data_IF_808809911797
#
_entry.id   IF_808809911797
#
_cell.length_a   1.000
_cell.length_b   1.000
_cell.length_c   1.000
_cell.angle_alpha   90.00
_cell.angle_beta   90.00
_cell.angle_gamma   90.00
#
_symmetry.space_group_name_H-M   'P 1'
#
loop_
_entity.id
_entity.type
_entity.pdbx_description
1 polymer ?
#
# COMPACT_ATOMS: atom_id res chain seq x y z
N UNK A 1 6.27 13.47 17.28
CA UNK A 1 5.60 13.80 18.31
C UNK A 1 6.31 14.13 19.85
N UNK A 2 5.83 15.62 20.65
CA UNK A 2 6.26 15.39 21.46
C UNK A 2 7.14 14.95 22.40
N UNK A 3 8.17 14.85 23.17
CA UNK A 3 8.60 14.24 23.76
C UNK A 3 8.48 14.42 25.71
N UNK A 4 8.21 13.94 26.60
CA UNK A 4 8.34 14.44 27.95
C UNK A 4 8.67 13.90 28.90
N UNK A 5 9.90 14.56 29.33
CA UNK A 5 10.19 13.67 30.49
C UNK A 5 9.63 14.23 31.79
N UNK A 6 9.42 12.79 32.46
CA UNK A 6 8.61 13.13 34.05
C UNK A 6 9.00 12.42 34.68
N UNK A 7 9.70 13.17 36.13
CA UNK A 7 10.41 12.43 37.25
C UNK A 7 9.25 13.09 38.52
N UNK A 8 8.90 11.56 39.10
CA UNK A 8 8.64 11.60 40.35
C UNK A 8 8.05 10.32 41.07
N UNK A 9 7.33 9.92 41.79
CA UNK A 9 7.45 8.43 42.31
C UNK A 9 6.26 7.58 42.11
N UNK A 10 7.12 6.57 42.25
CA UNK A 10 5.93 5.51 42.51
C UNK A 10 4.71 5.25 43.02
N UNK A 11 3.51 5.62 43.36
CA UNK A 11 2.27 5.54 43.96
C UNK A 11 2.51 4.48 45.16
N UNK A 12 2.91 3.14 44.36
CA UNK A 12 2.68 2.01 45.11
C UNK A 12 4.03 2.02 46.23
N UNK A 13 5.35 1.89 45.52
CA UNK A 13 6.66 2.45 46.19
C UNK A 13 7.23 3.27 46.97
N UNK A 14 7.11 4.39 46.69
CA UNK A 14 7.55 5.63 47.04
C UNK A 14 8.84 5.91 46.43
N UNK A 15 9.15 5.05 45.44
CA UNK A 15 10.81 5.29 44.86
C UNK A 15 10.74 6.63 44.15
N UNK A 16 11.46 7.18 43.51
CA UNK A 16 11.81 8.04 42.30
C UNK A 16 11.92 7.05 41.14
N UNK A 17 11.25 7.54 40.14
CA UNK A 17 11.23 7.29 38.86
C UNK A 17 11.33 8.16 38.17
N UNK A 18 12.00 8.13 37.02
CA UNK A 18 12.27 9.31 35.91
C UNK A 18 11.57 8.70 34.11
N UNK A 19 10.94 9.16 33.75
CA UNK A 19 10.39 8.17 32.80
C UNK A 19 10.07 9.22 31.33
N UNK A 20 10.20 8.73 30.37
CA UNK A 20 9.73 9.34 29.12
C UNK A 20 8.91 8.78 28.18
N UNK A 21 7.61 10.11 27.99
CA UNK A 21 6.34 9.95 27.11
C UNK A 21 6.57 10.32 26.12
N UNK A 22 5.83 10.04 25.06
CA UNK A 22 5.39 10.38 23.87
C UNK A 22 4.27 11.04 23.74
N UNK A 23 3.77 12.34 23.94
CA UNK A 23 2.71 12.86 23.98
C UNK A 23 2.06 14.45 23.22
N UNK A 24 0.94 14.68 22.33
CA UNK A 24 0.54 15.59 21.42
C UNK A 24 0.63 16.76 23.08
N UNK A 25 0.57 16.55 23.73
CA UNK A 25 0.74 17.67 25.22
C UNK A 25 1.15 17.25 26.62
N UNK A 26 1.89 17.92 27.30
CA UNK A 26 2.18 18.14 28.52
C UNK A 26 0.70 17.32 29.22
N UNK A 27 -0.37 18.10 29.12
CA UNK A 27 -1.44 17.14 30.04
C UNK A 27 -1.27 15.68 29.56
N UNK A 28 -1.52 15.22 28.25
CA UNK A 28 -1.39 13.91 27.95
C UNK A 28 -0.04 13.28 28.31
N UNK A 29 1.12 14.04 28.57
CA UNK A 29 2.07 13.14 29.14
C UNK A 29 1.97 12.87 30.61
N UNK A 30 1.14 13.83 30.98
CA UNK A 30 0.65 13.44 32.63
C UNK A 30 -0.26 12.74 33.03
N UNK A 31 -1.14 12.65 32.40
CA UNK A 31 -1.93 11.33 32.27
C UNK A 31 -1.88 10.06 31.82
N UNK A 32 -0.87 9.69 30.73
CA UNK A 32 0.05 8.50 30.63
C UNK A 32 0.94 8.03 32.02
N UNK A 33 1.93 9.69 32.31
CA UNK A 33 2.31 8.86 33.97
C UNK A 33 1.55 8.66 35.13
N UNK A 34 0.31 9.12 35.16
CA UNK A 34 -0.75 8.47 36.18
C UNK A 34 -1.22 7.22 36.19
N UNK A 35 -1.56 6.97 34.79
CA UNK A 35 -2.04 5.74 34.56
C UNK A 35 -0.88 4.95 35.00
N UNK A 36 0.63 5.07 34.45
CA UNK A 36 1.49 4.12 34.60
C UNK A 36 1.88 4.56 36.41
N UNK A 37 1.20 4.96 37.21
CA UNK A 37 1.15 4.93 38.68
C UNK A 37 2.21 5.56 39.16
N UNK A 38 2.58 7.02 38.26
CA UNK A 38 3.66 7.75 38.69
C UNK A 38 3.07 8.90 39.14
N UNK A 39 3.27 9.71 40.82
CA UNK A 39 3.03 10.95 40.98
C UNK A 39 3.85 12.03 40.98
N UNK A 40 3.49 12.57 39.96
CA UNK A 40 4.57 13.20 39.13
C UNK A 40 4.93 14.79 40.25
N UNK A 41 6.37 14.77 40.24
CA UNK A 41 7.02 15.70 40.86
C UNK A 41 7.12 17.04 39.73
N UNK A 42 7.80 16.59 38.61
CA UNK A 42 8.48 17.43 37.44
C UNK A 42 8.37 17.08 36.27
N UNK A 43 7.91 17.85 35.08
CA UNK A 43 7.87 17.75 33.91
C UNK A 43 8.74 18.45 32.89
N UNK A 44 9.86 18.18 32.24
CA UNK A 44 10.34 18.56 31.09
C UNK A 44 9.95 17.76 29.52
N UNK A 45 10.22 18.98 28.41
CA UNK A 45 9.72 18.74 27.20
C UNK A 45 10.98 18.53 26.67
N UNK A 46 11.54 17.16 25.91
CA UNK A 46 12.90 16.94 25.76
C UNK A 46 12.33 17.45 24.08
N UNK A 47 13.75 18.19 23.98
CA UNK A 47 13.95 18.91 22.48
C UNK A 47 13.94 18.05 21.13
N UNK A 48 13.18 18.04 20.01
CA UNK A 48 13.91 16.44 19.19
C UNK A 48 15.41 16.83 18.60
N UNK A 49 15.99 15.42 18.38
CA UNK A 49 16.94 15.44 18.36
C UNK A 49 17.97 15.78 17.43
N UNK A 50 18.71 16.56 17.03
CA UNK A 50 19.12 17.39 15.83
C UNK A 50 19.60 16.19 15.12
N UNK A 51 19.99 16.44 13.43
CA UNK A 51 20.23 15.59 12.44
C UNK A 51 21.80 15.16 12.78
N UNK A 52 22.34 13.62 12.52
CA UNK A 52 23.24 13.32 13.01
C UNK A 52 24.68 14.30 11.27
N UNK A 53 25.70 14.15 11.90
CA UNK A 53 26.80 14.66 10.92
C UNK A 53 26.47 13.70 9.61
N UNK A 54 26.91 12.28 9.76
CA UNK A 54 26.16 11.51 8.83
C UNK A 54 25.26 11.35 7.84
N UNK A 55 23.75 12.14 8.36
CA UNK A 55 22.95 12.33 8.04
C UNK A 55 23.06 13.56 6.95
N UNK A 56 23.28 14.82 7.76
CA UNK A 56 23.85 16.11 7.26
C UNK A 56 24.37 15.67 5.67
N UNK A 57 25.94 15.17 5.93
CA UNK A 57 26.51 14.71 5.02
C UNK A 57 26.38 13.89 3.71
N UNK A 58 25.58 12.69 3.86
CA UNK A 58 24.61 12.05 3.09
C UNK A 58 24.02 12.94 1.96
N UNK A 59 22.46 13.71 2.88
CA UNK A 59 21.64 14.50 2.55
C UNK A 59 22.53 15.48 1.08
N UNK A 60 23.50 16.05 1.49
CA UNK A 60 24.57 17.09 0.67
C UNK A 60 24.87 16.01 -0.68
N UNK A 61 25.42 15.07 -0.51
CA UNK A 61 25.95 14.08 -1.24
C UNK A 61 24.78 13.76 -2.13
N UNK A 62 23.46 13.54 -1.61
CA UNK A 62 22.32 13.53 -2.61
C UNK A 62 21.79 14.26 -3.15
N UNK A 63 22.35 16.00 -3.05
CA UNK A 63 21.42 16.99 -3.81
C UNK A 63 20.01 17.38 -2.86
N UNK A 64 20.15 17.02 -1.41
CA UNK A 64 19.19 17.65 -0.81
C UNK A 64 19.44 18.56 0.21
N UNK A 65 18.41 19.54 -0.02
CA UNK A 65 18.44 20.84 0.80
C UNK A 65 17.51 20.53 1.98
N UNK A 66 18.20 20.87 3.28
CA UNK A 66 18.38 20.36 4.82
C UNK A 66 17.56 21.70 4.79
N UNK A 67 15.84 21.91 5.28
CA UNK A 67 15.58 22.63 6.19
C UNK A 67 16.09 23.14 7.55
N UNK A 68 16.32 24.30 7.86
CA UNK A 68 17.04 24.94 8.85
C UNK A 68 17.04 24.57 10.51
N UNK A 69 16.00 24.16 10.63
CA UNK A 69 15.09 23.31 11.44
C UNK A 69 14.64 22.16 11.83
N UNK A 70 15.43 21.54 10.78
CA UNK A 70 14.85 20.02 10.32
C UNK A 70 15.66 19.09 11.87
N UNK A 71 14.69 18.61 12.23
CA UNK A 71 15.48 17.18 13.11
C UNK A 71 15.90 16.12 12.36
N UNK A 72 16.47 14.84 12.98
CA UNK A 72 16.97 13.53 12.66
C UNK A 72 15.96 12.66 12.40
N UNK A 73 14.74 13.02 12.50
CA UNK A 73 13.84 12.14 12.18
C UNK A 73 13.55 12.87 10.36
N UNK A 74 13.51 14.28 10.51
CA UNK A 74 13.06 14.68 9.09
C UNK A 74 14.25 14.80 8.26
N UNK A 75 15.40 14.57 8.47
CA UNK A 75 16.44 14.33 7.15
C UNK A 75 16.78 13.13 7.03
N UNK A 76 16.24 12.00 7.84
CA UNK A 76 16.16 10.77 7.29
C UNK A 76 14.57 9.95 6.62
N UNK A 77 13.65 10.89 6.69
CA UNK A 77 12.43 10.89 5.96
C UNK A 77 12.58 11.60 4.60
N UNK A 78 13.54 13.18 4.15
CA UNK A 78 13.83 13.42 3.49
C UNK A 78 15.27 12.51 2.40
N UNK A 79 15.86 11.87 3.18
CA UNK A 79 16.48 10.87 2.67
C UNK A 79 15.70 9.19 1.73
N UNK A 80 15.05 8.95 2.88
CA UNK A 80 14.46 7.88 2.47
C UNK A 80 13.32 7.95 1.09
N UNK A 81 12.65 9.03 1.20
CA UNK A 81 12.06 9.66 0.25
C UNK A 81 12.77 10.07 -0.89
N UNK A 82 13.87 10.73 -1.04
CA UNK A 82 15.05 10.27 -1.97
C UNK A 82 15.73 8.82 -2.83
N UNK A 83 15.60 8.58 -1.81
CA UNK A 83 16.64 7.67 -1.88
C UNK A 83 15.59 6.18 -3.09
N UNK A 84 14.48 5.61 -2.35
CA UNK A 84 13.62 5.05 -2.56
C UNK A 84 12.95 5.17 -3.57
N UNK A 85 12.67 6.60 -4.06
CA UNK A 85 12.20 6.83 -5.51
C UNK A 85 10.65 6.98 -4.83
N UNK A 86 10.32 7.54 -3.72
CA UNK A 86 8.98 7.37 -2.84
C UNK A 86 8.34 8.91 -3.59
N UNK A 87 7.02 8.96 -3.37
CA UNK A 87 6.36 10.44 -3.85
C UNK A 87 5.97 10.80 -2.15
N UNK A 88 6.27 12.43 -1.82
CA UNK A 88 5.68 12.85 -0.61
C UNK A 88 4.24 12.38 -0.30
N UNK A 89 4.20 12.02 1.14
CA UNK A 89 2.52 12.11 1.32
C UNK A 89 1.64 13.31 1.76
N UNK A 90 0.24 13.13 0.53
CA UNK A 90 -0.55 14.11 1.16
C UNK A 90 -1.39 14.31 2.45
N UNK A 91 -1.66 15.77 2.45
CA UNK A 91 -2.76 15.66 4.03
C UNK A 91 -3.05 14.54 4.16
N UNK A 92 -4.51 13.89 3.28
CA UNK A 92 -5.29 12.70 3.04
C UNK A 92 -4.89 11.87 3.29
N UNK A 93 -3.04 10.92 3.10
CA UNK A 93 -2.36 10.25 3.75
C UNK A 93 -2.45 10.08 5.10
N UNK A 94 -1.73 11.03 5.49
CA UNK A 94 -1.15 11.64 7.13
C UNK A 94 -3.03 11.89 7.76
N UNK A 95 -3.34 11.93 7.22
CA UNK A 95 -5.21 12.08 7.88
C UNK A 95 -5.35 10.37 8.73
N UNK A 96 -5.14 9.79 7.61
CA UNK A 96 -4.92 8.27 8.35
C UNK A 96 -4.05 8.39 9.37
N UNK A 97 -2.77 8.21 9.14
CA UNK A 97 -1.79 8.40 10.21
C UNK A 97 -2.31 8.60 11.28
N UNK A 98 -2.61 9.84 11.44
CA UNK A 98 -3.24 10.37 12.73
C UNK A 98 -4.61 9.97 13.31
N UNK A 99 -5.24 9.15 12.39
CA UNK A 99 -6.73 8.74 13.04
C UNK A 99 -6.18 7.25 13.62
N UNK A 100 -4.77 7.12 13.36
CA UNK A 100 -4.57 5.75 13.94
C UNK A 100 -3.12 6.08 15.45
N UNK A 101 -3.49 7.28 15.57
CA UNK A 101 -1.73 7.70 16.40
C UNK A 101 -0.72 7.48 16.20
N UNK A 102 -0.07 7.68 14.69
CA UNK A 102 1.17 6.76 14.02
C UNK A 102 1.43 8.34 13.55
N UNK A 103 3.10 8.42 14.18
CA UNK A 103 3.71 9.45 14.24
C UNK A 103 4.61 9.33 13.14
N UNK A 104 4.43 10.83 12.32
CA UNK A 104 5.14 10.59 10.63
C UNK A 104 6.10 12.16 11.05
N UNK A 105 6.86 12.45 10.38
CA UNK A 105 7.08 13.92 9.74
C UNK A 105 6.55 14.32 8.65
N UNK A 106 6.49 15.72 8.29
CA UNK A 106 6.47 16.26 7.31
C UNK A 106 6.47 16.44 6.03
N UNK A 107 7.77 15.81 5.90
CA UNK A 107 8.68 14.86 4.19
C UNK A 107 8.45 13.60 4.63
N UNK A 108 7.29 12.42 4.95
CA UNK A 108 7.39 11.32 4.95
C UNK A 108 7.03 11.34 3.25
N UNK A 109 7.09 10.31 3.06
CA UNK A 109 6.95 9.01 1.47
C UNK A 109 5.97 8.75 1.79
N UNK A 110 5.17 8.43 0.76
CA UNK A 110 3.22 7.41 0.51
C UNK A 110 4.18 6.02 1.32
N UNK A 111 5.03 5.45 0.16
CA UNK A 111 4.85 3.84 0.80
C UNK A 111 5.54 4.15 2.49
N UNK A 112 6.36 4.95 2.96
CA UNK A 112 6.82 4.90 4.18
C UNK A 112 5.90 4.87 4.81
N UNK A 113 5.24 6.25 4.95
CA UNK A 113 3.88 6.14 5.80
C UNK A 113 2.99 4.99 5.61
N UNK A 114 2.93 4.27 4.93
CA UNK A 114 1.41 2.99 4.13
C UNK A 114 2.43 2.01 5.47
N UNK A 115 3.74 1.83 4.94
CA UNK A 115 4.20 0.67 5.53
C UNK A 115 4.61 1.28 7.22
N UNK A 116 4.64 2.24 7.91
CA UNK A 116 4.46 2.75 9.59
C UNK A 116 2.84 2.42 9.92
N UNK A 117 1.50 2.43 9.09
CA UNK A 117 0.69 2.63 9.00
C UNK A 117 0.16 1.07 9.35
N UNK A 118 0.47 0.13 8.57
CA UNK A 118 0.82 -1.71 8.32
C UNK A 118 1.32 -1.78 9.55
N UNK A 119 2.44 -1.81 9.82
CA UNK A 119 2.94 -2.45 11.13
C UNK A 119 2.61 -2.00 12.23
N UNK A 120 2.10 -0.57 12.81
CA UNK A 120 0.95 -0.33 13.64
C UNK A 120 -0.11 -0.99 14.12
N UNK A 121 -0.85 -1.54 12.91
CA UNK A 121 -1.93 -2.00 12.94
C UNK A 121 -1.51 -3.25 12.71
N UNK A 122 -0.55 -4.04 12.60
CA UNK A 122 -0.40 -5.49 13.13
C UNK A 122 -0.02 -6.05 14.34
N UNK A 123 -0.20 -5.26 15.32
CA UNK A 123 0.05 -5.54 16.62
C UNK A 123 -0.67 -5.93 17.71
N UNK A 124 -0.85 -6.98 18.34
CA UNK A 124 -1.88 -7.68 19.22
C UNK A 124 -3.03 -6.51 19.65
N UNK A 125 -3.98 -6.83 19.80
CA UNK A 125 -5.52 -5.66 19.90
C UNK A 125 -6.01 -4.57 19.07
N UNK A 126 -5.49 -4.58 17.89
CA UNK A 126 -5.33 -3.77 16.52
C UNK A 126 -5.96 -4.69 15.17
N UNK A 127 -6.60 -6.11 15.43
CA UNK A 127 -7.33 -6.76 14.42
C UNK A 127 -8.31 -6.08 13.60
N UNK A 128 -9.10 -5.55 14.42
CA UNK A 128 -10.53 -4.77 13.73
C UNK A 128 -9.85 -3.51 13.15
N UNK A 129 -8.87 -2.71 13.52
CA UNK A 129 -8.13 -1.55 12.87
C UNK A 129 -7.70 -1.94 11.54
N UNK A 130 -6.84 -3.07 12.05
CA UNK A 130 -6.36 -3.76 10.77
C UNK A 130 -7.23 -4.30 9.52
N UNK A 131 -8.30 -4.76 10.07
CA UNK A 131 -9.54 -5.00 8.97
C UNK A 131 -9.89 -3.78 8.73
N UNK A 132 -9.93 -3.03 8.96
CA UNK A 132 -10.62 -2.07 8.75
C UNK A 132 -10.21 -0.92 7.58
N UNK A 133 -8.74 -0.64 7.97
CA UNK A 133 -7.15 -0.65 6.73
C UNK A 133 -7.37 -1.25 5.86
N UNK A 134 -7.75 -2.66 5.88
CA UNK A 134 -7.22 -3.18 4.65
C UNK A 134 -8.32 -3.49 3.99
N UNK A 135 -9.65 -3.41 4.52
CA UNK A 135 -10.98 -3.36 3.91
C UNK A 135 -10.78 -2.39 2.76
N UNK A 136 -10.68 -0.66 3.61
CA UNK A 136 -11.01 0.46 3.05
C UNK A 136 -10.03 0.36 1.84
N UNK A 137 -8.61 -0.38 1.84
CA UNK A 137 -7.24 -0.45 0.91
C UNK A 137 -8.44 -0.76 -0.40
N UNK A 138 -9.19 -2.38 0.00
CA UNK A 138 -9.76 -3.10 -1.13
C UNK A 138 -10.83 -1.83 -2.10
N UNK A 139 -11.38 -1.13 -1.14
CA UNK A 139 -12.66 -0.20 -1.74
C UNK A 139 -12.00 0.63 -2.38
N UNK A 140 -11.07 1.48 -2.25
CA UNK A 140 -10.01 2.42 -2.82
C UNK A 140 -9.58 1.88 -4.26
N UNK A 141 -9.21 0.30 -4.57
CA UNK A 141 -8.70 -0.39 -5.85
C UNK A 141 -9.50 -0.60 -6.40
N UNK A 142 -11.00 -1.19 -6.22
CA UNK A 142 -12.51 -1.10 -6.56
C UNK A 142 -12.80 -0.27 -7.26
N UNK A 143 -12.48 0.91 -6.64
CA UNK A 143 -13.10 2.09 -7.57
C UNK A 143 -11.62 2.96 -8.44
N UNK A 144 -10.84 2.33 -8.52
CA UNK A 144 -9.72 2.87 -8.92
C UNK A 144 -9.26 4.22 -8.74
N UNK A 145 -9.59 4.82 -6.83
CA UNK A 145 -9.10 5.55 -6.80
C UNK A 145 -9.56 6.61 -7.46
N UNK A 146 -10.81 6.37 -7.34
CA UNK A 146 -11.72 7.90 -7.83
C UNK A 146 -11.65 8.94 -6.46
N UNK A 147 -11.83 10.13 -6.85
CA UNK A 147 -11.55 11.75 -5.73
C UNK A 147 -13.24 11.09 -5.56
N UNK A 148 -14.42 11.63 -6.29
CA UNK A 148 -15.73 11.22 -5.87
C UNK A 148 -16.52 10.09 -4.93
N UNK A 149 -15.28 9.17 -4.36
CA UNK A 149 -15.72 8.46 -3.53
C UNK A 149 -16.89 8.12 -2.50
N UNK A 150 -17.54 7.61 -2.35
CA UNK A 150 -18.86 8.04 -1.03
C UNK A 150 -17.90 7.41 -0.04
N UNK A 151 -16.70 6.56 0.29
CA UNK A 151 -16.03 6.08 1.43
C UNK A 151 -14.83 6.90 1.36
N UNK A 152 -14.73 7.73 2.12
CA UNK A 152 -13.15 8.37 2.11
C UNK A 152 -12.34 7.97 2.95
N UNK A 153 -12.46 7.45 3.94
CA UNK A 153 -11.57 6.71 5.50
C UNK A 153 -11.92 5.91 5.67
N UNK A 154 -11.18 4.82 6.59
CA UNK A 154 -11.50 3.68 7.02
C UNK A 154 -12.17 3.13 8.18
N UNK A 155 -12.92 3.83 8.97
CA UNK A 155 -13.86 4.54 9.91
C UNK A 155 -15.29 4.75 9.43
N UNK A 156 -15.37 4.45 7.88
CA UNK A 156 -16.94 4.40 7.33
C UNK A 156 -17.54 3.05 8.08
N UNK A 157 -18.59 3.25 8.08
CA UNK A 157 -19.51 2.35 8.81
C UNK A 157 -19.55 0.67 8.12
N UNK A 158 -19.71 0.91 6.72
CA UNK A 158 -19.66 -0.08 5.86
C UNK A 158 -18.47 -1.21 6.18
N UNK A 159 -17.20 -0.40 6.21
CA UNK A 159 -16.06 -1.09 6.28
C UNK A 159 -16.05 -1.53 7.67
N UNK A 160 -16.29 -0.79 8.70
CA UNK A 160 -15.97 -1.19 10.31
C UNK A 160 -17.26 -2.29 10.19
N UNK A 161 -18.53 -2.52 9.73
CA UNK A 161 -19.25 -3.80 9.91
C UNK A 161 -18.41 -5.17 8.82
N UNK A 162 -17.94 -5.06 7.62
CA UNK A 162 -17.01 -5.88 7.05
C UNK A 162 -15.92 -6.18 8.00
N UNK A 163 -14.98 -4.74 8.42
CA UNK A 163 -14.01 -5.45 9.49
C UNK A 163 -14.65 -6.35 10.82
N UNK A 164 -15.21 -5.82 11.75
CA UNK A 164 -16.11 -6.69 12.48
C UNK A 164 -16.53 -7.92 12.29
N UNK A 165 -17.18 -8.57 10.84
CA UNK A 165 -17.36 -9.80 10.70
C UNK A 165 -16.35 -10.56 10.37
N UNK A 166 -15.56 -10.06 9.87
CA UNK A 166 -13.86 -10.65 9.59
C UNK A 166 -12.70 -10.91 10.67
N UNK A 167 -13.12 -10.26 11.67
CA UNK A 167 -12.10 -10.48 13.19
C UNK A 167 -11.86 -11.50 13.93
N UNK A 168 -13.10 -12.81 13.62
CA UNK A 168 -13.10 -13.69 14.08
C UNK A 168 -12.59 -14.78 12.83
N UNK A 169 -12.14 -14.65 11.55
CA UNK A 169 -11.29 -15.35 10.25
C UNK A 169 -9.77 -15.23 10.67
N UNK A 170 -9.21 -16.20 12.08
CA UNK A 170 -7.86 -16.58 11.68
C UNK A 170 -6.92 -16.35 10.29
N UNK A 171 -7.72 -17.15 9.07
CA UNK A 171 -7.18 -17.26 8.07
C UNK A 171 -7.24 -15.92 7.48
N UNK A 172 -7.79 -15.44 7.45
CA UNK A 172 -8.32 -13.36 6.98
C UNK A 172 -6.85 -12.62 7.95
N UNK A 173 -7.01 -12.94 9.33
CA UNK A 173 -6.17 -12.29 9.98
C UNK A 173 -4.62 -12.37 9.19
N UNK A 174 -4.67 -13.95 8.85
CA UNK A 174 -3.00 -14.19 9.02
C UNK A 174 -2.45 -13.89 7.55
N UNK A 175 -3.46 -13.82 6.54
CA UNK A 175 -3.45 -13.37 5.39
C UNK A 175 -3.49 -11.79 5.03
N UNK A 176 -3.79 -11.38 5.90
CA UNK A 176 -3.51 -9.16 5.97
C UNK A 176 -2.10 -9.04 6.55
N UNK A 177 -1.77 -10.25 7.79
CA UNK A 177 -0.71 -9.62 8.43
C UNK A 177 0.42 -9.59 7.22
N UNK A 178 0.71 -10.49 6.36
CA UNK A 178 1.45 -10.50 5.51
C UNK A 178 1.86 -9.58 4.47
N UNK A 179 0.79 -8.51 4.57
CA UNK A 179 1.49 -7.39 3.97
C UNK A 179 1.99 -6.56 4.47
N UNK A 180 2.96 -6.01 3.55
CA UNK A 180 3.59 -4.76 3.72
C UNK A 180 2.83 -3.58 3.44
N UNK A 181 2.88 -2.52 4.44
CA UNK A 181 1.75 -1.45 4.29
C UNK A 181 1.93 -0.56 2.82
N UNK A 182 2.99 -0.49 1.77
CA UNK A 182 3.55 -0.04 0.30
C UNK A 182 2.85 -1.28 -0.40
N UNK A 183 2.32 -2.16 0.23
CA UNK A 183 1.67 -3.30 -1.48
C UNK A 183 0.37 -2.87 -0.95
N UNK A 184 0.03 -2.31 -0.09
CA UNK A 184 -1.87 -1.82 -0.28
C UNK A 184 -1.76 -0.51 -0.85
N UNK A 185 -0.94 -0.09 -1.52
CA UNK A 185 -1.29 1.51 -2.31
C UNK A 185 -2.39 1.07 -3.15
N UNK A 186 -1.76 -0.04 -3.78
CA UNK A 186 -2.79 -0.61 -5.05
C UNK A 186 -2.75 -1.92 -5.07
N UNK A 187 -3.39 -2.60 -5.75
CA UNK A 187 -3.43 -4.56 -5.85
C UNK A 187 -3.18 -4.48 -7.29
N UNK A 188 -2.22 -6.38 -7.57
CA UNK A 188 -2.24 -6.82 -8.49
C UNK A 188 -0.77 -6.83 -9.28
N UNK A 189 -0.55 -6.34 -10.60
CA UNK A 189 0.91 -6.19 -10.88
C UNK A 189 0.16 -4.87 -12.62
N UNK A 190 0.94 -4.29 -12.41
CA UNK A 190 1.39 -3.99 -14.14
C UNK A 190 3.05 -3.60 -14.24
N UNK A 191 2.82 -4.11 -15.88
CA UNK A 191 3.64 -4.14 -16.61
C UNK A 191 3.75 -2.60 -17.17
N UNK A 192 5.48 -1.87 -16.81
CA UNK A 192 5.65 -0.68 -17.76
C UNK A 192 6.32 -0.87 -18.77
N UNK A 193 6.28 0.06 -19.93
CA UNK A 193 6.15 0.30 -20.92
C UNK A 193 7.78 -0.41 -21.80
N UNK A 194 8.61 -0.47 -20.58
CA UNK A 194 9.98 -1.03 -20.97
C UNK A 194 9.86 -2.38 -20.17
N UNK A 195 8.90 -2.89 -20.26
CA UNK A 195 8.94 -4.28 -20.01
C UNK A 195 8.80 -4.86 -18.72
N UNK A 196 9.40 -4.25 -17.36
CA UNK A 196 9.22 -4.27 -16.11
C UNK A 196 7.69 -4.16 -15.29
N UNK A 197 7.82 -5.69 -14.80
CA UNK A 197 6.66 -5.89 -13.59
C UNK A 197 6.60 -5.02 -12.78
N UNK A 198 5.81 -4.55 -11.85
CA UNK A 198 5.63 -3.33 -10.69
C UNK A 198 4.81 -4.83 -10.31
N UNK A 199 4.78 -4.97 -8.89
CA UNK A 199 3.65 -5.77 -8.00
C UNK A 199 3.39 -4.78 -6.84
N UNK A 200 2.09 -4.75 -6.70
CA UNK A 200 1.47 -4.52 -5.47
C UNK A 200 1.03 -5.37 -4.54
N UNK A 201 -0.25 -5.39 -3.72
CA UNK A 201 -1.20 -6.51 -2.71
C UNK A 201 -1.30 -7.06 -3.81
N UNK A 202 -1.17 -8.24 -3.49
CA UNK A 202 -1.74 -9.44 -4.28
C UNK A 202 -3.75 -9.56 -4.41
N UNK A 203 -3.91 -9.59 -5.61
CA UNK A 203 -5.40 -9.68 -5.41
C UNK A 203 -6.02 -10.67 -5.71
N UNK A 204 -5.02 -12.12 -5.57
CA UNK A 204 -5.40 -13.52 -5.80
C UNK A 204 -5.94 -13.88 -4.26
N UNK A 205 -5.32 -13.08 -3.28
CA UNK A 205 -5.41 -14.09 -1.60
C UNK A 205 -6.91 -14.15 -1.32
N UNK A 206 -7.28 -15.16 -0.53
CA UNK A 206 -8.19 -15.18 0.28
C UNK A 206 -9.57 -13.82 0.86
N UNK A 207 -8.10 -13.66 1.53
CA UNK A 207 -8.70 -12.12 1.89
C UNK A 207 -9.00 -11.05 1.00
N UNK A 208 -8.18 -10.67 0.16
CA UNK A 208 -8.78 -9.86 -1.17
C UNK A 208 -9.87 -10.14 -1.37
N UNK A 209 -10.24 -11.57 -2.11
CA UNK A 209 -11.29 -11.94 -2.62
C UNK A 209 -12.79 -11.66 -2.16
N UNK A 210 -12.61 -12.06 -0.34
CA UNK A 210 -13.62 -12.20 0.64
C UNK A 210 -14.32 -11.04 0.39
N UNK A 211 -13.20 -10.11 1.32
CA UNK A 211 -13.40 -8.68 1.28
C UNK A 211 -13.95 -7.76 -0.07
N UNK A 212 -13.12 -8.17 -1.35
CA UNK A 212 -13.70 -7.33 -2.42
C UNK A 212 -15.19 -8.11 -2.53
N UNK A 213 -16.08 -9.02 -2.38
CA UNK A 213 -17.02 -9.85 -2.39
C UNK A 213 -18.00 -9.32 -1.62
N UNK A 214 -17.61 -8.86 -0.30
CA UNK A 214 -18.38 -7.85 0.73
C UNK A 214 -18.85 -6.73 0.13
N UNK A 215 -17.73 -5.91 -0.27
CA UNK A 215 -17.79 -4.42 -0.65
C UNK A 215 -18.72 -4.44 -1.70
N UNK A 216 -19.02 -5.35 -2.50
CA UNK A 216 -19.34 -5.08 -4.27
C UNK A 216 -21.22 -5.44 -3.64
N UNK A 217 -21.19 -6.02 -2.79
CA UNK A 217 -22.73 -6.58 -1.82
C UNK A 217 -23.20 -5.25 -1.26
N UNK A 218 -22.07 -4.56 -0.34
CA UNK A 218 -22.94 -3.30 0.59
C UNK A 218 -21.92 -1.97 -0.03
N UNK A 219 -21.00 -1.85 -0.37
CA UNK A 219 -21.05 -0.59 -0.62
C UNK A 219 -21.00 0.15 -2.32
N UNK A 220 -21.77 1.20 -2.04
CA UNK A 220 -21.63 2.32 -3.13
C UNK A 220 -20.51 1.93 -4.06
N UNK A 221 -20.87 2.42 -5.64
CA UNK A 221 -19.15 2.96 -6.72
C UNK A 221 -20.06 4.15 -7.13
N UNK A 222 -19.37 5.13 -7.30
CA UNK A 222 -19.16 6.30 -8.14
C UNK A 222 -19.73 5.29 -9.59
N UNK A 223 -20.57 6.66 -10.19
CA UNK A 223 -21.36 6.18 -11.69
C UNK A 223 -19.52 6.42 -12.35
N UNK A 224 -19.50 5.50 -13.36
CA UNK A 224 -18.20 5.43 -14.11
C UNK A 224 -18.45 6.36 -15.24
N UNK A 225 -18.00 7.94 -14.95
CA UNK A 225 -17.35 8.64 -15.75
C UNK A 225 -16.15 8.10 -16.48
N UNK A 226 -16.75 7.37 -17.50
CA UNK A 226 -15.22 6.65 -18.37
C UNK A 226 -14.61 7.63 -18.34
N UNK A 227 -13.00 7.45 -17.48
CA UNK A 227 -11.75 7.82 -17.84
C UNK A 227 -11.37 7.31 -19.07
N UNK A 228 -12.06 8.05 -20.04
CA UNK A 228 -11.33 7.68 -21.34
C UNK A 228 -9.15 7.07 -21.25
N UNK A 229 -9.38 6.29 -21.45
CA UNK A 229 -7.78 5.51 -21.18
C UNK A 229 -7.25 6.62 -22.09
N UNK A 230 -5.92 6.73 -21.02
CA UNK A 230 -4.82 7.56 -21.76
C UNK A 230 -4.16 6.67 -22.74
N UNK A 231 -4.82 6.79 -23.82
CA UNK A 231 -3.91 6.29 -24.93
C UNK A 231 -3.03 7.63 -25.20
N UNK A 232 -1.41 7.24 -24.83
CA UNK A 232 -0.65 8.04 -24.81
C UNK A 232 -0.06 7.86 -26.79
N UNK A 233 -1.17 8.45 -27.00
CA UNK A 233 -0.78 8.88 -28.58
C UNK A 233 -0.09 10.68 -28.49
N UNK A 234 1.41 10.65 -28.84
CA UNK A 234 2.33 11.41 -29.05
C UNK A 234 1.53 12.48 -29.67
N UNK A 235 2.04 14.10 -28.74
CA UNK A 235 2.66 15.02 -29.43
C UNK A 235 3.97 15.32 -29.92
N UNK A 236 4.26 14.41 -30.90
CA UNK A 236 5.80 14.58 -31.58
C UNK A 236 5.43 15.29 -32.85
N UNK A 237 5.66 16.58 -33.01
CA UNK A 237 6.12 17.22 -34.38
C UNK A 237 7.66 16.97 -34.78
N UNK A 238 7.70 16.91 -36.17
CA UNK A 238 8.57 16.32 -36.68
C UNK A 238 8.72 15.53 -38.06
N UNK A 239 8.11 16.31 -39.21
CA UNK A 239 8.07 15.82 -40.93
C UNK A 239 8.23 14.41 -41.24
N UNK A 240 7.62 14.34 -41.74
CA UNK A 240 7.28 14.33 -43.53
C UNK A 240 8.45 12.85 -44.07
N UNK A 241 7.30 11.41 -44.37
CA UNK A 241 7.60 10.76 -45.47
C UNK A 241 6.92 9.26 -45.79
N UNK A 242 6.22 9.63 -46.45
CA UNK A 242 5.58 8.95 -47.70
C UNK A 242 5.57 7.13 -47.32
N UNK A 243 4.35 6.78 -47.51
CA UNK A 243 3.85 5.44 -48.13
C UNK A 243 3.55 4.51 -47.28
N UNK A 244 2.09 4.00 -47.70
CA UNK A 244 1.25 2.85 -48.18
C UNK A 244 0.76 2.25 -47.00
N UNK A 245 -0.63 2.16 -46.76
CA UNK A 245 -1.16 1.27 -45.77
C UNK A 245 -2.00 -0.14 -47.34
N UNK A 246 -2.79 -1.18 -46.86
CA UNK A 246 -2.64 -1.81 -45.56
C UNK A 246 -3.14 -3.29 -45.20
N UNK A 247 -3.13 -4.27 -44.63
CA UNK A 247 -3.55 -5.50 -44.79
C UNK A 247 -2.49 -6.23 -43.96
N UNK A 248 -2.98 -7.06 -42.21
CA UNK A 248 -2.23 -8.35 -41.57
C UNK A 248 -3.33 -8.78 -41.24
N UNK A 249 -4.01 -9.69 -42.25
CA UNK A 249 -4.78 -10.31 -41.46
C UNK A 249 -4.25 -11.99 -42.59
N UNK A 250 -2.95 -11.95 -42.46
CA UNK A 250 -2.58 -13.27 -43.38
C UNK A 250 -2.17 -14.08 -42.34
N UNK A 251 -2.02 -13.90 -40.75
CA UNK A 251 -1.60 -15.16 -40.19
C UNK A 251 -2.28 -15.96 -40.07
N UNK A 252 -3.87 -15.93 -39.54
CA UNK A 252 -5.05 -16.69 -39.24
C UNK A 252 -5.45 -17.46 -40.31
N UNK A 253 -4.87 -17.10 -41.66
CA UNK A 253 -5.23 -18.08 -42.96
C UNK A 253 -4.18 -19.21 -42.89
N UNK A 254 -2.93 -19.04 -42.54
CA UNK A 254 -1.82 -20.35 -42.23
C UNK A 254 -1.91 -21.42 -41.43
N UNK A 255 -2.79 -21.21 -40.23
CA UNK A 255 -2.88 -21.70 -39.21
C UNK A 255 -4.03 -23.01 -39.16
N UNK A 256 -5.35 -22.25 -40.22
CA UNK A 256 -6.24 -23.67 -40.36
C UNK A 256 -5.60 -24.24 -41.51
N UNK A 257 -4.99 -23.71 -42.46
CA UNK A 257 -4.72 -24.61 -43.50
C UNK A 257 -3.19 -25.61 -42.68
N UNK A 258 -2.22 -25.49 -41.76
CA UNK A 258 -1.87 -26.73 -41.66
C UNK A 258 -2.56 -27.61 -41.02
N UNK A 259 -3.57 -27.56 -39.82
CA UNK A 259 -4.81 -28.18 -39.28
C UNK A 259 -5.30 -29.32 -39.49
N UNK A 260 -5.73 -28.68 -41.49
CA UNK A 260 -6.63 -29.82 -41.74
C UNK A 260 -5.46 -30.71 -42.67
N UNK A 261 -4.25 -30.60 -43.10
CA UNK A 261 -3.60 -31.19 -43.57
C UNK A 261 -2.88 -32.22 -42.60
N UNK A 262 -2.99 -32.17 -40.96
CA UNK A 262 -2.23 -33.01 -40.19
C UNK A 262 -3.57 -34.18 -39.76
N UNK A 263 -4.83 -33.33 -39.93
CA UNK A 263 -6.07 -34.29 -39.82
C UNK A 263 -6.27 -35.56 -41.36
N UNK A 264 -5.66 -35.01 -42.33
CA UNK A 264 -5.92 -35.75 -43.34
C UNK A 264 -4.91 -36.62 -43.29
N UNK A 265 -3.62 -36.51 -42.90
CA UNK A 265 -2.38 -37.43 -42.52
C UNK A 265 -3.12 -38.58 -41.56
N UNK A 266 -3.82 -38.06 -40.58
CA UNK A 266 -3.78 -38.49 -39.21
C UNK A 266 -4.71 -39.76 -39.55
N UNK A 267 -6.01 -39.45 -40.29
CA UNK A 267 -6.86 -40.48 -40.63
C UNK A 267 -6.08 -41.40 -41.70
N UNK A 268 -5.44 -41.30 -43.02
CA UNK A 268 -4.81 -42.35 -43.69
C UNK A 268 -3.47 -43.19 -43.33
N UNK A 269 -3.24 -42.66 -41.99
CA UNK A 269 -1.97 -43.47 -40.71
C UNK A 269 -2.65 -44.56 -39.76
N UNK A 270 -4.21 -43.88 -39.36
CA UNK A 270 -5.19 -44.92 -38.82
C UNK A 270 -5.82 -46.15 -39.71
N UNK A 271 -6.04 -45.51 -41.09
CA UNK A 271 -6.46 -46.52 -42.17
C UNK A 271 -5.59 -47.57 -42.49
N UNK A 272 -4.37 -47.38 -42.53
CA UNK A 272 -3.13 -48.32 -42.61
C UNK A 272 -2.71 -49.31 -41.71
N UNK A 273 -3.51 -48.63 -40.44
CA UNK A 273 -3.07 -49.99 -39.07
C UNK A 273 -4.30 -50.55 -39.54
N UNK A 274 -4.81 -50.12 -39.51
CA UNK A 274 -6.25 -51.11 -39.61
C UNK A 274 -6.11 -51.92 -41.25
N UNK A 275 -5.47 -51.73 -41.69
CA UNK A 275 -5.20 -52.90 -43.09
C UNK A 275 -3.91 -53.69 -42.78
N UNK A 276 -3.57 -53.23 -41.71
CA UNK A 276 -2.33 -54.43 -41.01
C UNK A 276 -2.83 -55.21 -40.40
N UNK A 277 -4.13 -55.32 -39.68
CA UNK A 277 -4.40 -56.32 -38.48
C UNK A 277 -5.41 -57.17 -39.18
N UNK A 278 -5.94 -57.14 -40.43
CA UNK A 278 -6.83 -58.25 -40.71
C UNK A 278 -5.75 -58.77 -42.07
N UNK A 279 -4.58 -58.89 -41.43
CA UNK A 279 -3.73 -59.74 -42.56
C UNK A 279 -2.78 -60.82 -41.40
N UNK A 280 -3.21 -60.74 -40.31
CA UNK A 280 -2.85 -61.87 -39.47
C UNK A 280 -3.94 -62.79 -39.07
#
# INVERSE_FOLDING_TARGET
>A
MPRYEIQGKGKDTGRKRKRTYSAASESEARQLAEEDGTLIEEVTEIPPDPPTQRQIDYAKDLGISIPANATKDDVSDLISLKVDRDKPSTERHKKFARAYGIEFTDYIGKKALFNRIQAALVSPGREKKLLSWFTFRVYRELISGADNAPIDAPDDPIIEEIAEELVTDEKILKSVRRYEGSELIWFGEWTSPDGYVHTGGSNRTAAYKQVSSMLKERAQFPKNEQKKVRSSAHARDGNQKDRSEPKGCLSVMMVVLLISVGVVLSIAWIGKIFAYRDRE
#
